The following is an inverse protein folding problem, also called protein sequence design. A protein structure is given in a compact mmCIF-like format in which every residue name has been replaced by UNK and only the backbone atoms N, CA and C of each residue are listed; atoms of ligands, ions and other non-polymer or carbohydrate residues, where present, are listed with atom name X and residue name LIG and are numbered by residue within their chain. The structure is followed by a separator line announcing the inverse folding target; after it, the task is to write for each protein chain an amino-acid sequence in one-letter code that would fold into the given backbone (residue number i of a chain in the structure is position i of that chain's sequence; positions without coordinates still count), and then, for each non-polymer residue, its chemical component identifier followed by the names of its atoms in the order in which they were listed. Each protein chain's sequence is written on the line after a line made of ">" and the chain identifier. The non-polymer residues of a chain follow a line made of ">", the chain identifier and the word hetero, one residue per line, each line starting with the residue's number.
data_IF_499864359193
#
_entry.id   IF_499864359193
#
_cell.length_a   1.000
_cell.length_b   1.000
_cell.length_c   1.000
_cell.angle_alpha   90.00
_cell.angle_beta   90.00
_cell.angle_gamma   90.00
#
_symmetry.space_group_name_H-M   'P 1'
#
loop_
_entity.id
_entity.type
_entity.pdbx_description
1 polymer ?
#
# COMPACT_ATOMS: atom_id res chain seq x y z
N UNK A 1 21.43 -23.70 -5.32
CA UNK A 1 21.50 -22.39 -4.85
C UNK A 1 20.49 -23.02 -3.48
N UNK A 2 21.54 -22.69 -2.24
CA UNK A 2 20.61 -23.52 -0.64
C UNK A 2 19.48 -22.39 -0.70
N UNK A 3 18.35 -22.95 -0.54
CA UNK A 3 17.12 -22.50 -0.12
C UNK A 3 17.58 -22.00 1.43
N UNK A 4 17.88 -20.90 1.74
CA UNK A 4 17.86 -20.45 3.30
C UNK A 4 16.35 -20.22 3.72
N UNK A 5 15.81 -21.42 4.66
CA UNK A 5 14.25 -21.58 5.30
C UNK A 5 15.07 -19.99 6.27
N UNK A 6 14.33 -18.30 5.71
CA UNK A 6 14.21 -17.77 7.04
C UNK A 6 12.96 -18.32 7.81
N UNK A 7 13.84 -18.70 9.16
CA UNK A 7 12.93 -19.25 10.35
C UNK A 7 12.59 -17.77 10.50
N UNK A 8 10.97 -18.05 10.99
CA UNK A 8 10.57 -16.62 11.60
C UNK A 8 10.74 -16.11 12.46
N UNK A 9 11.25 -14.97 13.15
CA UNK A 9 12.07 -14.54 14.90
C UNK A 9 10.66 -14.61 15.36
N UNK A 10 11.17 -15.18 16.80
CA UNK A 10 9.88 -15.11 17.83
C UNK A 10 8.95 -14.29 17.94
N UNK A 11 9.28 -12.68 17.87
CA UNK A 11 8.58 -11.95 17.91
C UNK A 11 8.12 -11.85 16.78
N UNK A 12 8.08 -12.02 15.25
CA UNK A 12 7.16 -12.11 14.11
C UNK A 12 6.25 -12.84 14.36
N UNK A 13 6.60 -14.41 14.65
CA UNK A 13 5.62 -15.27 14.88
C UNK A 13 4.10 -14.87 15.77
N UNK A 14 5.05 -13.92 17.22
CA UNK A 14 3.72 -13.44 18.29
C UNK A 14 3.36 -12.32 17.55
N UNK A 15 3.36 -11.80 16.37
CA UNK A 15 2.75 -10.48 15.71
C UNK A 15 1.87 -11.44 15.03
N UNK A 16 2.22 -11.89 14.11
CA UNK A 16 1.29 -13.01 13.41
C UNK A 16 0.14 -14.07 13.91
N UNK A 17 0.65 -14.46 15.08
CA UNK A 17 -0.36 -15.16 15.83
C UNK A 17 -1.21 -14.40 16.63
N UNK A 18 -1.06 -13.01 17.26
CA UNK A 18 -1.74 -12.35 17.71
C UNK A 18 -3.08 -11.48 16.70
N UNK A 19 -2.79 -11.43 15.80
CA UNK A 19 -3.29 -10.43 14.81
C UNK A 19 -3.99 -11.65 13.94
N UNK A 20 -3.83 -12.65 13.58
CA UNK A 20 -4.77 -13.83 13.06
C UNK A 20 -5.62 -14.04 14.17
N UNK A 21 -5.72 -14.56 15.43
CA UNK A 21 -6.58 -14.45 16.53
C UNK A 21 -7.12 -13.33 16.28
N UNK A 22 -7.29 -12.09 16.38
CA UNK A 22 -7.97 -10.80 16.40
C UNK A 22 -8.54 -10.91 14.92
N UNK A 23 -8.00 -11.13 13.66
CA UNK A 23 -9.07 -11.46 12.05
C UNK A 23 -9.84 -12.62 12.55
N UNK A 24 -9.54 -13.55 12.80
CA UNK A 24 -10.34 -14.85 13.08
C UNK A 24 -11.75 -14.97 14.27
N UNK A 25 -11.35 -13.86 15.30
CA UNK A 25 -12.21 -13.37 15.93
C UNK A 25 -12.20 -14.68 17.42
N UNK A 26 -10.97 -15.04 17.35
CA UNK A 26 -10.51 -15.25 18.51
C UNK A 26 -10.39 -14.54 19.87
N UNK A 27 -9.77 -13.19 19.18
CA UNK A 27 -9.64 -12.09 20.01
C UNK A 27 -10.74 -10.82 19.30
N UNK A 28 -12.00 -10.93 19.73
CA UNK A 28 -13.08 -10.13 18.79
C UNK A 28 -12.54 -8.95 19.74
N UNK A 29 -13.00 -7.79 18.40
CA UNK A 29 -12.59 -5.98 18.62
C UNK A 29 -13.78 -5.75 20.06
N UNK A 30 -13.50 -5.03 20.56
CA UNK A 30 -14.05 -4.83 22.20
C UNK A 30 -13.08 -6.32 22.92
N UNK A 31 -12.56 -7.25 22.85
CA UNK A 31 -12.40 -7.95 24.18
C UNK A 31 -11.12 -7.20 25.11
N UNK A 32 -10.70 -8.04 26.08
CA UNK A 32 -9.53 -7.89 26.38
C UNK A 32 -8.63 -9.31 26.34
N UNK A 33 -7.50 -9.03 25.72
CA UNK A 33 -6.05 -9.90 25.84
C UNK A 33 -5.94 -10.42 27.30
N UNK A 34 -5.59 -11.70 26.87
CA UNK A 34 -4.99 -12.32 28.38
C UNK A 34 -4.21 -12.08 28.87
N UNK A 35 -3.76 -12.06 30.07
CA UNK A 35 -2.37 -10.96 30.76
C UNK A 35 -1.51 -12.19 30.39
N UNK A 36 -0.38 -10.50 30.21
CA UNK A 36 1.26 -10.49 29.37
C UNK A 36 2.02 -12.35 29.63
N UNK A 37 1.35 -12.56 30.93
CA UNK A 37 2.23 -13.83 31.54
C UNK A 37 1.45 -14.99 31.12
N UNK A 38 0.24 -15.15 30.89
CA UNK A 38 -0.48 -16.47 30.23
C UNK A 38 -0.64 -16.60 28.76
N UNK A 39 -0.31 -14.85 27.92
CA UNK A 39 -0.09 -15.04 26.49
C UNK A 39 1.01 -15.50 25.92
N UNK A 40 2.06 -15.40 26.88
CA UNK A 40 3.42 -15.10 26.64
C UNK A 40 4.12 -16.73 26.19
N UNK A 41 3.31 -17.52 27.36
CA UNK A 41 3.35 -18.55 28.14
C UNK A 41 2.48 -19.61 26.90
N UNK A 42 1.56 -19.03 26.29
CA UNK A 42 0.84 -19.81 25.25
C UNK A 42 1.39 -19.36 23.86
N UNK A 43 2.01 -18.57 23.86
CA UNK A 43 2.52 -18.54 22.06
C UNK A 43 4.18 -18.76 22.09
N UNK A 44 4.50 -18.98 23.09
CA UNK A 44 6.28 -19.44 23.85
C UNK A 44 7.28 -18.59 23.35
N UNK A 45 6.62 -17.22 23.96
CA UNK A 45 7.90 -16.32 23.58
C UNK A 45 8.43 -15.73 25.33
N UNK A 46 9.19 -15.00 25.19
CA UNK A 46 9.67 -14.21 26.39
C UNK A 46 8.48 -12.76 26.02
N UNK A 47 8.40 -12.79 27.99
CA UNK A 47 7.63 -11.30 28.19
C UNK A 47 7.91 -10.36 27.46
N UNK A 48 9.42 -10.11 27.62
CA UNK A 48 9.88 -8.77 26.93
C UNK A 48 9.67 -8.59 25.18
N UNK A 49 10.07 -9.95 24.63
CA UNK A 49 9.71 -10.17 23.25
C UNK A 49 8.00 -9.95 22.84
N UNK A 50 7.42 -10.27 24.19
CA UNK A 50 5.78 -9.85 24.03
C UNK A 50 5.61 -8.74 23.80
N UNK A 51 5.92 -8.03 24.84
CA UNK A 51 6.01 -6.43 25.48
C UNK A 51 6.26 -5.97 24.19
N UNK A 52 7.34 -6.07 23.17
CA UNK A 52 7.72 -5.58 22.28
C UNK A 52 6.71 -5.66 20.86
N UNK A 53 6.49 -6.69 21.00
CA UNK A 53 4.95 -6.92 19.52
C UNK A 53 4.05 -6.40 20.28
N UNK A 54 3.37 -6.46 21.41
CA UNK A 54 2.19 -5.13 22.15
C UNK A 54 2.29 -3.77 21.27
N UNK A 55 3.40 -3.52 21.55
CA UNK A 55 3.69 -2.30 21.27
C UNK A 55 3.17 -1.63 20.21
N UNK A 56 4.08 -2.98 19.27
CA UNK A 56 4.07 -2.38 18.07
C UNK A 56 2.56 -2.35 17.38
N UNK A 57 1.79 -3.41 18.39
CA UNK A 57 0.81 -3.63 17.64
C UNK A 57 -0.71 -2.20 17.91
N UNK A 58 -0.30 -1.76 19.29
CA UNK A 58 -0.74 -1.02 19.48
C UNK A 58 -0.30 0.30 18.91
N UNK A 59 0.52 0.45 18.80
CA UNK A 59 1.31 2.34 17.47
C UNK A 59 0.45 1.92 16.18
N UNK A 60 0.56 -0.12 15.61
CA UNK A 60 -0.54 0.25 14.28
C UNK A 60 -1.88 0.13 14.61
N UNK A 61 -2.56 0.27 15.78
CA UNK A 61 -4.22 0.70 16.07
C UNK A 61 -4.96 -0.75 16.25
N UNK A 62 -4.22 -1.99 16.04
CA UNK A 62 -5.23 -3.55 17.02
C UNK A 62 -5.31 -3.32 18.03
N UNK A 63 -4.39 -2.76 18.94
CA UNK A 63 -4.01 -2.83 20.48
C UNK A 63 -4.60 -1.54 20.95
N UNK A 64 -5.31 -1.40 22.38
CA UNK A 64 -5.30 -0.37 23.48
C UNK A 64 -4.70 -0.47 24.41
N UNK A 65 -3.23 -0.14 24.65
CA UNK A 65 -2.62 -0.44 26.26
C UNK A 65 -2.40 1.04 26.90
N UNK A 66 -3.38 0.62 28.12
CA UNK A 66 -3.39 1.41 29.37
C UNK A 66 -2.37 1.36 30.21
N UNK A 67 -1.70 2.54 30.97
CA UNK A 67 -1.34 1.92 32.23
C UNK A 67 -2.08 1.25 33.46
N UNK A 68 -1.89 0.17 34.13
CA UNK A 68 -2.91 -0.77 34.96
C UNK A 68 -4.35 -1.16 34.59
N UNK A 69 -4.23 -1.19 33.12
CA UNK A 69 -5.67 -1.78 32.82
C UNK A 69 -5.32 -2.90 31.47
N UNK A 70 -6.27 -3.74 31.58
CA UNK A 70 -6.12 -4.68 30.63
C UNK A 70 -5.66 -4.29 29.51
N UNK A 71 -4.88 -5.04 28.46
CA UNK A 71 -4.92 -4.58 26.85
C UNK A 71 -6.23 -4.96 26.19
N UNK A 72 -6.45 -4.14 25.52
CA UNK A 72 -8.04 -4.18 24.93
C UNK A 72 -7.67 -4.19 23.50
N UNK A 73 -8.43 -5.10 22.83
CA UNK A 73 -8.83 -5.55 20.91
C UNK A 73 -9.26 -4.18 20.32
N UNK A 74 -8.78 -3.41 19.47
CA UNK A 74 -9.96 -2.27 18.93
C UNK A 74 -9.97 -3.35 18.02
N UNK A 75 -11.21 -2.12 17.20
CA UNK A 75 -11.61 -2.67 15.83
C UNK A 75 -10.92 -1.36 14.97
N UNK A 76 -9.82 -2.59 14.54
CA UNK A 76 -8.88 -1.58 13.58
C UNK A 76 -9.39 -0.92 12.54
N UNK A 77 -10.64 -0.98 11.86
CA UNK A 77 -11.22 -0.08 10.90
C UNK A 77 -11.15 0.88 11.28
N UNK A 78 -11.62 1.54 12.85
CA UNK A 78 -11.78 2.45 13.53
C UNK A 78 -10.39 3.25 14.05
N UNK A 79 -9.31 2.46 14.45
CA UNK A 79 -8.03 2.98 14.98
C UNK A 79 -6.93 3.34 14.27
N UNK A 80 -7.00 1.63 13.07
CA UNK A 80 -5.60 1.52 12.36
C UNK A 80 -5.53 2.27 10.61
N UNK A 81 -4.39 2.79 10.44
CA UNK A 81 -3.57 3.71 9.19
C UNK A 81 -3.95 2.75 7.99
N UNK A 82 -3.01 3.55 7.07
CA UNK A 82 -2.83 2.77 5.72
C UNK A 82 -1.65 1.41 5.85
N UNK A 83 -0.81 1.84 6.98
CA UNK A 83 -0.34 1.29 7.15
C UNK A 83 -0.31 -0.25 8.23
N UNK A 84 -1.36 -0.89 8.02
CA UNK A 84 -2.08 -2.56 7.72
C UNK A 84 -1.71 -3.20 6.13
N UNK A 85 -2.13 -2.62 5.87
CA UNK A 85 -2.75 -2.85 4.70
C UNK A 85 -2.07 -3.80 3.93
N UNK A 86 -0.73 -4.08 3.88
CA UNK A 86 0.26 -5.18 3.76
C UNK A 86 -0.68 -6.66 4.55
N UNK A 87 -0.91 -6.00 5.53
CA UNK A 87 -1.17 -7.30 7.15
C UNK A 87 -2.80 -7.64 6.55
N UNK A 88 -3.49 -7.04 6.41
CA UNK A 88 -4.62 -7.10 5.62
C UNK A 88 -4.37 -7.73 4.44
N UNK A 89 -4.30 -7.74 3.52
CA UNK A 89 -3.96 -8.20 1.73
C UNK A 89 -3.52 -9.64 2.47
N UNK A 90 -2.46 -10.14 3.33
CA UNK A 90 -2.32 -11.37 3.68
C UNK A 90 -3.53 -11.83 4.30
N UNK A 91 -3.89 -11.06 5.38
CA UNK A 91 -4.88 -12.42 6.31
C UNK A 91 -6.22 -12.67 5.41
N UNK A 92 -6.88 -12.33 4.14
CA UNK A 92 -7.63 -13.13 3.67
C UNK A 92 -7.90 -12.70 2.12
N UNK A 93 -6.60 -13.77 1.79
CA UNK A 93 -6.18 -13.86 0.48
C UNK A 93 -7.56 -14.10 -0.62
N UNK A 94 -8.86 -14.17 -0.28
CA UNK A 94 -10.28 -14.39 -1.16
C UNK A 94 -10.42 -12.89 -1.05
N UNK A 95 -10.21 -12.02 -0.15
CA UNK A 95 -10.83 -10.68 0.03
C UNK A 95 -9.65 -9.46 -0.84
N UNK A 96 -8.45 -9.81 -1.00
CA UNK A 96 -6.86 -9.20 -1.07
C UNK A 96 -7.27 -8.67 -2.67
N UNK A 97 -8.26 -9.16 -3.84
CA UNK A 97 -8.55 -8.95 -4.82
C UNK A 97 -8.83 -7.40 -4.78
N UNK A 98 -10.57 -7.83 -3.72
CA UNK A 98 -11.12 -6.10 -3.61
C UNK A 98 -10.38 -5.04 -2.50
N UNK A 99 -9.64 -5.56 -1.74
CA UNK A 99 -8.71 -4.35 -1.47
C UNK A 99 -7.94 -4.03 -2.43
N UNK A 100 -7.55 -4.23 -3.19
CA UNK A 100 -6.63 -3.91 -3.98
C UNK A 100 -7.54 -2.76 -5.29
N UNK A 101 -8.74 -3.58 -5.41
CA UNK A 101 -9.49 -2.61 -6.33
C UNK A 101 -10.06 -1.17 -5.44
N UNK A 102 -9.73 -1.17 -4.06
CA UNK A 102 -10.36 -0.32 -3.54
C UNK A 102 -8.82 1.01 -2.96
N UNK A 103 -7.95 0.65 -3.00
CA UNK A 103 -6.57 1.02 -3.15
C UNK A 103 -6.31 1.82 -4.58
N UNK A 104 -6.63 0.98 -5.24
CA UNK A 104 -6.65 1.75 -7.17
C UNK A 104 -7.46 2.48 -7.04
N UNK A 105 -8.63 2.53 -6.84
CA UNK A 105 -9.81 3.42 -6.70
C UNK A 105 -9.73 4.38 -6.12
N UNK A 106 -9.50 4.87 -4.39
CA UNK A 106 -9.05 5.45 -3.73
C UNK A 106 -7.28 6.38 -4.51
N UNK A 107 -6.36 5.34 -4.83
CA UNK A 107 -5.40 6.31 -5.78
C UNK A 107 -5.36 6.71 -6.58
N UNK A 108 -6.74 6.75 -7.78
CA UNK A 108 -6.98 7.34 -8.87
C UNK A 108 -7.60 8.69 -8.35
N UNK A 109 -8.43 8.41 -7.43
CA UNK A 109 -9.05 9.83 -7.28
C UNK A 109 -8.35 10.57 -6.59
N UNK A 110 -7.24 10.35 -5.37
CA UNK A 110 -6.23 11.56 -4.87
C UNK A 110 -5.19 12.27 -6.22
N UNK A 111 -4.94 10.94 -6.85
CA UNK A 111 -3.94 11.38 -7.93
C UNK A 111 -4.17 12.90 -8.77
N UNK A 112 -5.74 12.39 -9.18
CA UNK A 112 -6.17 13.37 -10.53
C UNK A 112 -5.72 14.85 -9.21
N UNK A 113 -6.27 14.98 -8.36
CA UNK A 113 -6.18 16.15 -7.54
C UNK A 113 -4.62 16.79 -7.23
N UNK A 114 -3.83 15.84 -6.76
CA UNK A 114 -2.60 15.88 -6.54
C UNK A 114 -1.97 16.47 -7.74
N UNK A 115 -1.34 15.60 -9.21
CA UNK A 115 -1.45 16.04 -9.79
C UNK A 115 -1.81 17.05 -10.59
N UNK A 116 -3.40 17.90 -10.80
CA UNK A 116 -3.52 19.12 -10.91
C UNK A 116 -2.89 20.35 -10.00
N UNK A 117 -2.55 20.08 -9.20
CA UNK A 117 -2.14 21.07 -8.04
C UNK A 117 -0.67 21.34 -8.48
N UNK A 118 0.02 20.30 -8.32
CA UNK A 118 1.16 20.35 -9.23
C UNK A 118 1.77 20.94 -10.15
N UNK A 119 0.98 20.59 -11.49
CA UNK A 119 1.13 21.40 -12.89
C UNK A 119 0.54 22.79 -12.36
N UNK A 120 -0.12 23.49 -11.69
CA UNK A 120 -0.59 24.68 -11.00
C UNK A 120 0.48 25.36 -10.55
N UNK A 121 1.29 24.65 -9.63
CA UNK A 121 1.99 25.29 -9.05
C UNK A 121 3.64 25.11 -8.94
N UNK A 122 3.77 24.17 -9.54
CA UNK A 122 5.56 24.05 -9.80
C UNK A 122 5.46 22.85 -11.16
N UNK A 123 4.97 23.84 -12.14
CA UNK A 123 5.06 23.24 -13.91
C UNK A 123 6.45 22.62 -14.23
N UNK A 124 7.26 23.11 -13.80
CA UNK A 124 8.85 22.66 -14.18
C UNK A 124 9.08 21.71 -13.34
N UNK A 125 9.14 21.38 -12.16
CA UNK A 125 9.17 20.26 -11.50
C UNK A 125 8.98 18.81 -12.08
N UNK A 126 7.30 19.45 -12.10
CA UNK A 126 6.37 18.30 -13.25
C UNK A 126 6.88 17.68 -14.34
N UNK A 127 7.15 18.46 -15.14
CA UNK A 127 7.88 18.23 -16.67
C UNK A 127 9.39 17.58 -16.15
N UNK A 128 9.91 18.36 -15.25
CA UNK A 128 11.99 17.11 -14.77
C UNK A 128 11.25 15.76 -14.56
N UNK A 129 10.11 15.66 -13.45
CA UNK A 129 9.76 14.26 -13.31
C UNK A 129 9.52 13.26 -14.07
N UNK A 130 9.11 13.54 -15.37
CA UNK A 130 8.57 12.68 -16.46
C UNK A 130 10.34 12.72 -17.20
N UNK A 131 11.14 12.83 -16.59
CA UNK A 131 12.51 12.81 -17.23
C UNK A 131 13.03 10.99 -17.17
N UNK A 132 12.85 10.33 -18.52
CA UNK A 132 13.72 9.29 -18.08
C UNK A 132 12.25 8.65 -18.67
N UNK A 133 11.45 8.43 -18.81
CA UNK A 133 9.70 8.21 -18.89
C UNK A 133 9.75 7.47 -20.60
N UNK A 134 10.20 8.20 -21.31
CA UNK A 134 10.53 7.49 -22.65
C UNK A 134 11.66 6.63 -23.28
N UNK A 135 12.50 6.67 -22.71
CA UNK A 135 13.45 5.20 -22.36
C UNK A 135 13.71 4.36 -21.66
N UNK A 136 12.65 4.08 -21.03
CA UNK A 136 12.21 3.23 -19.63
C UNK A 136 12.69 1.68 -20.30
N UNK A 137 13.21 0.74 -19.59
CA UNK A 137 13.75 -0.84 -19.95
C UNK A 137 11.49 -1.30 -19.69
N UNK A 138 11.67 -1.97 -20.71
CA UNK A 138 10.53 -2.50 -20.83
C UNK A 138 10.00 -4.35 -19.57
N UNK A 139 10.16 -3.47 -18.78
CA UNK A 139 10.62 -4.76 -17.52
C UNK A 139 9.35 -4.02 -15.99
N UNK A 140 8.66 -5.14 -15.68
CA UNK A 140 7.61 -5.02 -14.51
C UNK A 140 8.37 -4.37 -13.80
N UNK A 141 9.88 -4.01 -13.09
CA UNK A 141 10.37 -3.56 -12.31
C UNK A 141 10.33 -2.45 -12.93
N UNK A 142 11.08 -1.57 -13.72
CA UNK A 142 11.52 -0.58 -14.41
C UNK A 142 9.90 -0.28 -13.91
N UNK A 143 8.99 -0.10 -14.84
CA UNK A 143 7.35 0.76 -14.41
C UNK A 143 7.06 0.68 -13.51
N UNK A 144 7.45 -0.20 -12.18
CA UNK A 144 6.48 -0.10 -10.81
C UNK A 144 7.29 0.82 -9.77
N UNK A 145 8.81 0.63 -10.60
CA UNK A 145 9.50 1.42 -9.89
C UNK A 145 9.12 3.49 -9.95
N UNK A 146 9.05 3.47 -11.39
CA UNK A 146 8.92 4.75 -11.80
C UNK A 146 7.96 5.31 -11.94
N UNK A 147 6.65 4.51 -11.90
CA UNK A 147 5.47 5.06 -11.38
C UNK A 147 5.19 5.37 -10.03
N UNK A 148 5.62 4.09 -9.40
CA UNK A 148 5.64 5.07 -7.78
C UNK A 148 6.58 6.31 -7.60
N UNK A 149 7.66 6.32 -7.99
CA UNK A 149 8.69 7.80 -7.94
C UNK A 149 7.89 8.84 -8.75
N UNK A 150 7.58 8.86 -10.32
CA UNK A 150 6.18 9.93 -10.28
C UNK A 150 5.53 10.44 -10.01
N UNK A 151 4.92 9.66 -9.27
CA UNK A 151 3.41 9.60 -8.45
C UNK A 151 3.80 10.30 -7.17
N UNK A 152 4.76 10.16 -6.63
CA UNK A 152 5.75 10.67 -4.92
C UNK A 152 6.27 12.31 -5.35
N UNK A 153 6.80 12.11 -6.36
CA UNK A 153 7.05 13.38 -7.01
C UNK A 153 6.50 14.66 -7.38
N UNK A 154 5.34 13.91 -8.13
CA UNK A 154 4.20 14.97 -7.92
C UNK A 154 3.44 15.27 -7.13
N UNK A 155 2.96 14.33 -6.08
CA UNK A 155 2.71 14.71 -4.77
C UNK A 155 3.53 15.09 -3.92
N UNK A 156 4.75 15.85 -3.87
CA UNK A 156 5.71 16.54 -3.10
C UNK A 156 5.41 17.87 -3.75
N UNK A 157 5.01 18.15 -5.15
CA UNK A 157 5.20 19.50 -5.83
C UNK A 157 3.80 20.16 -6.01
N UNK A 158 2.72 18.96 -5.07
CA UNK A 158 1.00 19.00 -5.23
C UNK A 158 0.85 20.54 -4.28
N UNK A 159 1.60 21.00 -3.95
CA UNK A 159 1.04 22.15 -2.51
C UNK A 159 0.45 21.58 -1.13
N UNK A 160 0.21 20.38 -1.50
CA UNK A 160 -0.07 19.38 -0.27
C UNK A 160 0.97 18.32 -0.06
N UNK A 161 1.29 18.79 1.07
CA UNK A 161 2.17 17.50 1.58
C UNK A 161 1.79 15.77 2.35
N UNK A 162 0.47 15.82 2.63
CA UNK A 162 -0.21 14.88 3.30
C UNK A 162 -0.28 13.82 2.05
N UNK A 163 -0.37 14.59 0.57
CA UNK A 163 -0.69 13.36 -0.28
C UNK A 163 1.00 12.25 -0.27
N UNK A 164 2.01 12.98 -0.33
CA UNK A 164 3.12 12.37 0.32
C UNK A 164 2.88 10.83 1.34
N UNK A 165 2.03 11.57 2.32
CA UNK A 165 2.33 10.75 3.28
C UNK A 165 1.15 9.19 3.52
N UNK A 166 0.02 9.87 2.50
CA UNK A 166 -0.97 8.96 1.93
C UNK A 166 -0.20 7.64 1.62
N UNK A 167 0.69 8.18 0.21
CA UNK A 167 1.26 7.36 -0.73
C UNK A 167 2.31 6.46 -0.20
N UNK A 168 2.99 7.38 0.90
CA UNK A 168 4.20 6.21 1.84
C UNK A 168 3.45 5.23 2.40
N UNK A 169 2.21 5.44 3.05
CA UNK A 169 1.39 4.21 3.78
C UNK A 169 0.86 3.22 3.00
N UNK A 170 1.23 3.53 2.18
CA UNK A 170 0.73 2.04 0.83
C UNK A 170 1.66 1.64 0.10
N UNK A 171 2.70 1.91 0.23
CA UNK A 171 4.07 2.09 -0.85
C UNK A 171 4.32 0.27 -0.73
N UNK A 172 4.16 -0.30 0.49
CA UNK A 172 4.82 -1.68 0.22
C UNK A 172 3.71 -2.81 -0.41
N UNK A 173 2.37 -2.32 -0.36
CA UNK A 173 1.52 -3.52 -1.27
C UNK A 173 1.50 -2.51 -2.42
N UNK A 174 1.72 -1.35 -2.70
CA UNK A 174 1.50 -0.73 -4.01
C UNK A 174 2.87 -1.69 -4.71
N UNK A 175 4.00 -1.53 -4.01
CA UNK A 175 4.86 -2.09 -5.03
C UNK A 175 4.91 -3.42 -5.63
N UNK A 176 4.37 -4.35 -5.22
CA UNK A 176 3.52 -5.71 -5.05
C UNK A 176 2.99 -5.52 -5.56
N UNK A 177 1.70 -4.75 -6.15
CA UNK A 177 0.85 -5.13 -6.94
C UNK A 177 1.52 -4.32 -8.25
N UNK A 178 2.35 -3.62 -8.08
CA UNK A 178 2.32 -2.25 -9.57
C UNK A 178 3.69 -3.87 -10.40
N UNK A 179 4.45 -4.06 -9.60
CA UNK A 179 5.12 -5.74 -10.48
C UNK A 179 4.27 -6.49 -10.74
N UNK A 180 3.39 -6.93 -10.55
CA UNK A 180 2.46 -7.97 -10.77
C UNK A 180 1.72 -7.21 -11.85
N UNK A 181 0.83 -5.95 -12.12
CA UNK A 181 0.62 -5.19 -13.02
C UNK A 181 1.01 -5.05 -14.23
N UNK A 182 2.58 -4.58 -13.87
CA UNK A 182 3.36 -3.99 -14.69
C UNK A 182 4.05 -5.52 -15.57
N UNK A 183 3.67 -6.67 -15.03
CA UNK A 183 4.13 -7.92 -15.71
C UNK A 183 3.69 -7.75 -17.37
N UNK A 184 2.43 -7.69 -17.16
CA UNK A 184 1.47 -7.69 -18.80
C UNK A 184 2.26 -6.13 -19.34
N UNK A 185 2.00 -6.95 -20.40
CA UNK A 185 2.96 -5.62 -21.60
C UNK A 185 1.55 -4.60 -22.41
N UNK A 186 0.11 -4.62 -22.37
CA UNK A 186 -0.69 -3.78 -22.60
C UNK A 186 -0.48 -2.88 -21.67
N UNK A 187 -0.71 -3.59 -20.25
CA UNK A 187 -0.47 -2.25 -19.11
C UNK A 187 1.12 -1.40 -19.01
N UNK A 188 1.90 -1.85 -19.58
CA UNK A 188 2.91 -0.80 -19.72
C UNK A 188 3.08 0.07 -20.91
N UNK A 189 2.30 -0.67 -22.14
CA UNK A 189 2.09 0.34 -23.01
C UNK A 189 1.05 1.28 -22.97
N UNK A 190 0.20 1.19 -21.96
CA UNK A 190 -0.83 1.84 -21.09
C UNK A 190 -0.33 3.05 -20.46
N UNK A 191 0.59 3.10 -19.77
CA UNK A 191 1.60 3.74 -18.71
C UNK A 191 2.19 4.63 -19.97
N UNK A 192 2.95 4.04 -20.73
CA UNK A 192 4.04 5.13 -21.85
C UNK A 192 2.56 5.90 -22.26
N UNK A 193 1.80 5.52 -22.99
CA UNK A 193 0.98 6.66 -23.62
C UNK A 193 0.81 7.74 -22.10
N UNK A 194 0.19 6.96 -21.25
CA UNK A 194 -0.25 8.00 -20.41
C UNK A 194 0.58 8.90 -19.53
N UNK A 195 1.79 9.06 -19.75
CA UNK A 195 2.87 9.69 -19.31
C UNK A 195 3.27 10.48 -20.11
N UNK A 196 3.47 9.94 -21.21
CA UNK A 196 3.38 11.27 -22.77
C UNK A 196 2.40 12.49 -22.24
N UNK A 197 1.52 11.58 -22.29
CA UNK A 197 -0.19 12.91 -22.27
C UNK A 197 -0.03 13.38 -21.39
N UNK A 198 0.56 12.84 -19.87
CA UNK A 198 0.59 13.83 -18.61
C UNK A 198 1.59 14.72 -19.35
N UNK A 199 3.05 14.62 -19.29
CA UNK A 199 3.56 15.57 -19.73
C UNK A 199 3.33 16.41 -20.87
N UNK A 200 2.55 16.21 -21.91
CA UNK A 200 2.30 17.39 -22.95
C UNK A 200 1.37 18.05 -22.29
N UNK A 201 0.26 17.49 -21.09
CA UNK A 201 -0.11 18.39 -20.46
C UNK A 201 0.25 19.47 -19.58
N UNK A 202 1.42 19.19 -18.54
CA UNK A 202 1.86 20.05 -17.79
C UNK A 202 3.13 20.84 -19.09
N UNK A 203 3.55 20.68 -19.80
CA UNK A 203 4.33 21.45 -21.13
C UNK A 203 3.02 22.79 -21.83
N UNK A 204 1.78 21.87 -21.75
CA UNK A 204 1.18 23.24 -22.21
C UNK A 204 0.29 23.95 -20.47
N UNK A 205 0.33 23.76 -19.66
CA UNK A 205 -0.16 24.18 -18.33
C UNK A 205 -1.89 24.01 -18.24
N UNK A 206 -1.83 22.77 -18.30
CA UNK A 206 -3.19 22.69 -18.87
C UNK A 206 -3.74 21.60 -18.12
N UNK A 207 -3.64 21.87 -16.28
CA UNK A 207 -3.69 21.13 -15.48
C UNK A 207 -5.38 21.07 -14.97
N UNK A 208 -6.63 21.37 -15.63
CA UNK A 208 -7.48 21.10 -15.31
C UNK A 208 -8.02 19.81 -15.81
N UNK A 209 -7.98 20.05 -17.22
CA UNK A 209 -8.04 18.62 -18.23
C UNK A 209 -6.92 17.22 -17.58
N UNK A 210 -6.30 17.72 -16.95
CA UNK A 210 -5.40 16.22 -16.43
C UNK A 210 -6.14 15.84 -15.64
N UNK A 211 -7.04 16.27 -14.73
CA UNK A 211 -7.62 15.02 -14.36
C UNK A 211 -9.21 14.30 -14.89
N UNK A 212 -9.06 14.78 -16.34
CA UNK A 212 -9.77 13.78 -17.27
C UNK A 212 -8.97 12.10 -17.44
N UNK A 213 -7.81 12.51 -18.23
CA UNK A 213 -6.56 12.14 -18.40
C UNK A 213 -6.36 10.96 -17.04
N UNK A 214 -6.05 11.31 -15.79
CA UNK A 214 -6.05 10.01 -14.80
C UNK A 214 -6.96 9.79 -14.93
N UNK A 215 -8.65 10.28 -14.86
CA UNK A 215 -9.71 9.37 -14.69
C UNK A 215 -9.89 8.30 -16.10
N UNK A 216 -9.46 8.67 -16.88
CA UNK A 216 -9.41 7.50 -18.38
C UNK A 216 -8.48 7.10 -17.87
N UNK A 217 -7.33 7.12 -17.63
CA UNK A 217 -6.12 6.26 -16.88
C UNK A 217 -6.64 4.96 -16.11
N UNK A 218 -7.60 5.49 -15.19
CA UNK A 218 -7.74 4.70 -14.14
C UNK A 218 -9.25 3.54 -14.40
N UNK A 219 -9.58 3.92 -15.50
CA UNK A 219 -10.98 3.11 -15.78
C UNK A 219 -10.13 2.29 -17.00
N UNK A 220 -8.92 2.63 -17.77
CA UNK A 220 -8.55 1.91 -18.62
C UNK A 220 -7.41 0.75 -17.96
N UNK A 221 -6.64 1.15 -16.86
CA UNK A 221 -5.90 0.49 -16.22
C UNK A 221 -6.77 -0.64 -15.61
N UNK A 222 -7.89 -0.59 -14.80
CA UNK A 222 -8.69 -0.98 -14.20
C UNK A 222 -9.49 -2.26 -14.70
N UNK A 223 -9.65 -2.07 -16.36
CA UNK A 223 -9.99 -3.36 -16.98
C UNK A 223 -8.29 -4.27 -17.51
N UNK A 224 -7.21 -3.84 -17.30
CA UNK A 224 -6.43 -4.73 -17.92
C UNK A 224 -6.12 -4.99 -16.08
N UNK A 225 -6.16 -4.42 -15.12
CA UNK A 225 -6.37 -5.29 -13.99
C UNK A 225 -7.80 -6.14 -13.57
N UNK A 226 -9.05 -6.08 -14.32
CA UNK A 226 -9.60 -7.10 -14.15
C UNK A 226 -9.44 -8.38 -14.78
N UNK A 227 -8.53 -8.34 -15.60
CA UNK A 227 -7.90 -9.54 -16.78
C UNK A 227 -6.81 -10.13 -16.09
N UNK A 228 -5.87 -9.91 -15.09
CA UNK A 228 -5.37 -10.13 -14.65
C UNK A 228 -5.48 -10.41 -13.01
N UNK A 229 -6.47 -10.01 -12.52
CA UNK A 229 -6.93 -10.54 -10.95
C UNK A 229 -7.19 -11.91 -10.84
N UNK A 230 -7.90 -13.10 -11.67
CA UNK A 230 -7.45 -14.43 -11.29
C UNK A 230 -6.42 -14.74 -11.45
N UNK A 231 -5.55 -14.48 -11.57
CA UNK A 231 -3.89 -15.22 -12.23
C UNK A 231 -3.18 -14.36 -11.07
N UNK A 232 -3.79 -13.49 -10.16
CA UNK A 232 -2.62 -12.91 -8.52
C UNK A 232 -2.15 -14.35 -8.14
N UNK A 233 -0.86 -14.40 -8.11
CA UNK A 233 -0.14 -15.33 -7.36
C UNK A 233 -0.65 -15.21 -5.65
N UNK A 234 -0.35 -16.51 -5.29
CA UNK A 234 -1.17 -16.33 -3.31
C UNK A 234 0.04 -15.43 -2.80
N UNK A 235 0.84 -16.32 -3.26
CA UNK A 235 2.70 -15.60 -2.66
C UNK A 235 3.13 -14.16 -2.57
N UNK A 236 2.22 -13.39 -3.73
CA UNK A 236 2.20 -12.35 -4.02
C UNK A 236 2.64 -11.20 -2.70
N UNK A 237 1.73 -11.35 -1.52
CA UNK A 237 2.04 -10.76 -0.66
C UNK A 237 3.04 -10.81 0.25
N UNK A 238 3.26 -12.09 0.07
CA UNK A 238 4.69 -12.52 1.59
C UNK A 238 6.07 -12.10 0.86
#
# INVERSE_FOLDING_TARGET
>A
MTNLIKAQSPAGFAEEYIVDSIWNGKFAPGSILPAERELSELIGVTRTTLREVLQRLARDGWLTIQHGKPTKVNNYWETSGLNILETLARLDEDQMPKLVDDLLSARTNISAIYIRGAIKTHQQEVIAAFTGAEVLDDSAAAFAEFDYNLNHELALHSSNRIYVLILNGFRGLYNKIARFYFSHPAARELARKYYAQLKQYAEAGKHDEVVMAVRKYGIESGKIWQELRPDIPKDLIE
#
